data_IF_382142103037
#
_entry.id   IF_382142103037
#
_cell.length_a   1.000
_cell.length_b   1.000
_cell.length_c   1.000
_cell.angle_alpha   90.00
_cell.angle_beta   90.00
_cell.angle_gamma   90.00
#
_symmetry.space_group_name_H-M   'P 1'
#
loop_
_entity.id
_entity.type
_entity.pdbx_description
1 polymer ?
#
# COMPACT_ATOMS: atom_id res chain seq x y z
N UNK A 1 73.54 27.96 63.35
CA UNK A 1 72.41 28.50 62.41
C UNK A 1 71.60 27.78 61.67
N UNK A 2 70.60 27.07 61.97
CA UNK A 2 70.19 26.38 61.11
C UNK A 2 68.44 26.82 60.86
N UNK A 3 68.55 27.58 59.64
CA UNK A 3 67.47 27.23 58.86
C UNK A 3 66.27 26.42 58.62
N UNK A 4 65.36 26.58 59.01
CA UNK A 4 63.91 25.75 58.94
C UNK A 4 63.03 26.40 57.91
N UNK A 5 62.97 25.56 56.66
CA UNK A 5 62.54 25.82 55.11
C UNK A 5 60.61 25.06 55.93
N UNK A 6 60.10 25.99 56.30
CA UNK A 6 58.18 25.48 55.97
C UNK A 6 57.84 25.25 54.74
N UNK A 7 57.40 24.24 54.42
CA UNK A 7 56.75 23.84 52.92
C UNK A 7 54.84 23.85 53.19
N UNK A 8 54.46 25.12 52.73
CA UNK A 8 52.89 25.06 52.46
C UNK A 8 52.80 24.45 51.51
N UNK A 9 52.01 22.89 51.78
CA UNK A 9 51.38 22.46 50.70
C UNK A 9 49.60 22.70 50.65
N UNK A 10 49.40 23.41 49.34
CA UNK A 10 48.27 23.68 49.08
C UNK A 10 47.24 22.65 48.50
N UNK A 11 46.18 22.37 49.43
CA UNK A 11 45.43 21.49 48.76
C UNK A 11 44.09 21.81 47.87
N UNK A 12 44.49 21.82 46.63
CA UNK A 12 43.42 22.39 45.44
C UNK A 12 42.23 21.24 45.49
N UNK A 13 41.00 21.57 46.35
CA UNK A 13 39.87 20.45 46.08
C UNK A 13 39.20 20.86 44.32
N UNK A 14 39.22 19.73 43.74
CA UNK A 14 38.76 20.00 42.20
C UNK A 14 37.09 19.34 42.74
N UNK A 15 36.70 20.09 43.09
CA UNK A 15 34.38 19.74 42.89
C UNK A 15 34.87 19.49 41.42
N UNK A 16 34.44 17.73 41.91
CA UNK A 16 34.08 17.35 40.34
C UNK A 16 32.22 17.82 40.57
N UNK A 17 31.41 18.36 39.80
CA UNK A 17 30.24 18.64 39.79
C UNK A 17 29.94 17.47 38.45
N UNK A 18 28.72 16.29 39.56
CA UNK A 18 27.69 15.51 38.46
C UNK A 18 27.82 15.75 37.48
N UNK A 19 27.81 16.08 36.03
CA UNK A 19 27.54 16.35 34.56
C UNK A 19 26.17 15.36 34.64
N UNK A 20 25.42 15.78 34.67
CA UNK A 20 24.04 14.76 34.17
C UNK A 20 23.66 15.01 32.89
N UNK A 21 24.60 13.64 32.02
CA UNK A 21 24.06 13.45 30.80
C UNK A 21 22.94 13.11 30.74
N UNK A 22 21.68 14.26 30.06
CA UNK A 22 20.81 13.70 29.55
C UNK A 22 21.03 13.16 28.20
N UNK A 23 20.59 11.53 28.78
CA UNK A 23 20.43 10.91 27.06
C UNK A 23 20.11 11.14 26.09
N UNK A 24 20.13 11.27 24.92
CA UNK A 24 19.66 12.08 23.94
C UNK A 24 18.52 10.93 23.57
N UNK A 25 17.34 11.59 23.30
CA UNK A 25 16.03 10.51 22.88
C UNK A 25 16.16 10.01 21.06
N UNK A 26 15.66 8.51 21.72
CA UNK A 26 16.33 8.05 20.37
C UNK A 26 15.92 8.69 19.36
N UNK A 27 16.31 7.94 17.84
CA UNK A 27 15.87 8.88 16.94
C UNK A 27 14.58 8.36 16.61
N UNK A 28 13.59 7.26 16.95
CA UNK A 28 12.59 6.54 17.18
C UNK A 28 11.25 7.78 17.94
N UNK A 29 11.56 8.56 18.99
CA UNK A 29 10.92 9.51 19.66
C UNK A 29 11.56 10.48 19.32
N UNK A 30 12.33 11.16 18.69
CA UNK A 30 12.74 12.57 17.87
C UNK A 30 11.53 13.21 17.64
N UNK A 31 10.67 14.70 17.47
CA UNK A 31 10.57 15.36 16.84
C UNK A 31 10.52 15.99 15.53
N UNK A 32 9.92 16.21 14.53
CA UNK A 32 10.54 16.52 13.20
C UNK A 32 11.92 17.82 13.19
N UNK A 33 11.53 18.58 14.26
CA UNK A 33 12.42 19.70 14.64
C UNK A 33 13.81 19.23 14.89
N UNK A 34 13.64 18.26 15.41
CA UNK A 34 15.25 17.41 15.94
C UNK A 34 16.14 16.34 15.15
N UNK A 35 14.78 15.85 14.18
CA UNK A 35 15.09 15.09 12.88
C UNK A 35 15.48 15.63 12.32
N UNK A 36 15.47 17.23 11.53
CA UNK A 36 15.76 17.90 10.44
C UNK A 36 17.29 18.38 10.40
N UNK A 37 17.54 19.17 11.39
CA UNK A 37 18.81 19.13 11.05
C UNK A 37 20.27 17.68 11.15
N UNK A 38 19.89 16.60 11.86
CA UNK A 38 20.68 15.41 11.22
C UNK A 38 20.14 14.70 10.05
N UNK A 39 18.90 14.78 9.20
CA UNK A 39 18.79 14.44 8.01
C UNK A 39 18.89 15.42 7.33
N UNK A 40 19.43 16.96 7.01
CA UNK A 40 20.29 17.73 6.53
C UNK A 40 21.72 17.47 6.63
N UNK A 41 22.22 16.33 7.57
CA UNK A 41 23.54 16.47 7.62
C UNK A 41 23.88 14.87 6.51
N UNK A 42 22.88 14.24 6.61
CA UNK A 42 22.65 12.84 5.97
C UNK A 42 22.70 13.17 4.13
N UNK A 43 21.95 14.17 4.34
CA UNK A 43 21.54 15.15 2.53
C UNK A 43 21.00 14.24 1.98
N UNK A 44 20.71 13.06 2.00
CA UNK A 44 19.94 12.57 0.85
C UNK A 44 19.40 11.32 1.69
N UNK A 45 17.98 10.92 0.89
CA UNK A 45 17.37 9.41 1.37
C UNK A 45 16.50 8.42 -0.24
N UNK A 46 16.88 7.73 -0.29
CA UNK A 46 16.35 7.03 -1.16
C UNK A 46 14.83 5.88 -0.62
N UNK A 47 14.02 6.18 -1.52
CA UNK A 47 12.48 5.65 -1.32
C UNK A 47 12.33 4.70 -2.53
N UNK A 48 11.99 3.45 -2.31
CA UNK A 48 11.34 2.71 -2.66
C UNK A 48 9.89 2.43 -2.84
N UNK A 49 9.11 2.39 -4.28
CA UNK A 49 7.66 2.95 -4.12
C UNK A 49 6.49 2.08 -5.29
N UNK A 50 5.87 0.90 -4.96
CA UNK A 50 4.93 1.09 -5.73
C UNK A 50 4.29 1.66 -6.32
N UNK A 51 4.16 2.81 -6.22
CA UNK A 51 3.59 3.61 -7.32
C UNK A 51 4.38 5.21 -7.44
N UNK A 52 4.16 5.24 -8.84
CA UNK A 52 4.61 6.88 -9.81
C UNK A 52 4.40 7.77 -8.63
N UNK A 53 3.24 7.79 -8.00
CA UNK A 53 3.02 9.31 -7.50
C UNK A 53 4.08 9.86 -6.21
N UNK A 54 5.01 8.96 -6.02
CA UNK A 54 5.75 9.44 -5.69
C UNK A 54 7.19 10.35 -6.11
N UNK A 55 6.80 10.60 -7.15
CA UNK A 55 7.78 11.36 -7.51
C UNK A 55 6.89 13.22 -7.72
N UNK A 56 6.05 13.21 -7.17
CA UNK A 56 4.89 14.16 -6.81
C UNK A 56 5.71 14.73 -5.06
N UNK A 57 5.70 13.36 -4.51
CA UNK A 57 5.86 13.07 -2.63
C UNK A 57 7.53 14.00 -3.26
N UNK A 58 8.65 13.20 -3.79
CA UNK A 58 9.58 13.85 -4.08
C UNK A 58 9.70 15.80 -4.03
N UNK A 59 9.00 16.14 -4.98
CA UNK A 59 9.09 17.89 -5.31
C UNK A 59 8.39 18.50 -4.25
N UNK A 60 7.69 17.62 -3.47
CA UNK A 60 6.51 18.92 -2.19
C UNK A 60 7.76 18.51 -1.23
N UNK A 61 8.37 17.75 -1.07
CA UNK A 61 9.53 17.11 0.29
C UNK A 61 10.88 17.77 0.01
N UNK A 62 11.48 18.08 -1.04
CA UNK A 62 12.25 18.77 -1.17
C UNK A 62 12.02 20.12 -1.50
N UNK A 63 10.77 20.72 -1.77
CA UNK A 63 10.73 21.84 -1.56
C UNK A 63 10.18 22.93 0.36
N UNK A 64 10.09 21.46 1.05
CA UNK A 64 9.99 21.82 2.48
C UNK A 64 11.13 21.69 3.23
N UNK A 65 11.98 20.55 2.82
CA UNK A 65 13.52 20.55 3.07
C UNK A 65 14.36 20.34 1.52
N UNK A 66 14.66 21.54 1.47
CA UNK A 66 15.55 21.99 0.64
C UNK A 66 17.02 20.98 0.82
N UNK A 67 17.70 20.72 1.90
CA UNK A 67 19.09 20.22 2.55
C UNK A 67 19.03 19.03 2.14
N UNK A 68 17.75 18.40 1.62
CA UNK A 68 17.58 16.79 1.69
C UNK A 68 17.41 16.38 0.24
N UNK A 69 17.86 15.71 -0.40
CA UNK A 69 17.82 15.13 -1.66
C UNK A 69 16.80 13.75 -1.59
N UNK A 70 15.64 13.86 -2.24
CA UNK A 70 14.62 12.42 -2.05
C UNK A 70 14.83 11.79 -3.45
N UNK A 71 15.46 10.58 -2.96
CA UNK A 71 15.83 9.86 -4.72
C UNK A 71 14.70 8.96 -5.13
N UNK A 72 13.44 9.15 -5.61
CA UNK A 72 12.42 7.69 -5.64
C UNK A 72 12.57 6.67 -7.04
N UNK A 73 12.43 5.75 -6.31
CA UNK A 73 12.46 4.49 -7.55
C UNK A 73 11.45 3.93 -7.77
N UNK A 74 10.27 4.34 -8.59
CA UNK A 74 9.24 3.54 -8.91
C UNK A 74 9.58 1.99 -9.77
N UNK A 75 8.40 0.99 -8.95
CA UNK A 75 8.88 -0.56 -8.93
C UNK A 75 7.44 -1.11 -8.09
N UNK A 76 7.13 -2.08 -8.68
CA UNK A 76 6.04 -2.93 -7.76
C UNK A 76 6.73 -3.45 -6.94
N UNK A 77 5.52 -4.10 -6.06
CA UNK A 77 6.00 -4.47 -4.76
C UNK A 77 6.47 -5.74 -4.82
N UNK A 78 6.71 -6.51 -5.78
CA UNK A 78 6.83 -7.80 -6.11
C UNK A 78 8.50 -7.30 -6.48
N UNK A 79 8.60 -6.64 -6.81
CA UNK A 79 10.33 -6.06 -7.67
C UNK A 79 11.03 -5.66 -6.32
N UNK A 80 10.24 -4.54 -5.78
CA UNK A 80 10.85 -4.32 -4.66
C UNK A 80 11.45 -5.63 -3.37
N UNK A 81 10.32 -6.34 -2.85
CA UNK A 81 10.35 -7.65 -2.49
C UNK A 81 12.13 -8.42 -2.86
N UNK A 82 11.70 -8.94 -4.06
CA UNK A 82 13.36 -9.05 -4.58
C UNK A 82 14.49 -8.67 -4.18
N UNK A 83 14.57 -7.08 -4.66
CA UNK A 83 15.24 -6.42 -5.05
C UNK A 83 16.19 -6.40 -2.97
N UNK A 84 15.12 -6.28 -2.33
CA UNK A 84 15.67 -6.07 -0.60
C UNK A 84 16.43 -7.38 -0.26
N UNK A 85 15.71 -8.58 -0.91
CA UNK A 85 16.01 -9.66 -0.21
C UNK A 85 17.71 -9.88 -1.06
N UNK A 86 17.32 -9.58 -2.29
CA UNK A 86 19.29 -9.68 -2.91
C UNK A 86 20.03 -8.95 -2.47
N UNK A 87 19.70 -7.17 -2.13
CA UNK A 87 19.81 -6.49 -1.45
C UNK A 87 20.98 -6.81 -0.07
N UNK A 88 19.49 -7.38 0.86
CA UNK A 88 20.42 -7.73 2.21
C UNK A 88 20.96 -8.99 2.05
N UNK A 89 21.03 -10.34 1.56
CA UNK A 89 21.98 -11.49 1.58
C UNK A 89 23.10 -10.88 0.46
N UNK A 90 23.72 -10.05 0.29
CA UNK A 90 24.84 -9.14 -0.43
C UNK A 90 25.58 -8.37 0.73
N UNK A 91 24.53 -7.87 2.04
CA UNK A 91 24.63 -7.07 2.57
C UNK A 91 24.92 -5.68 2.46
N UNK A 92 24.19 -5.46 1.50
CA UNK A 92 23.85 -4.10 0.55
C UNK A 92 22.83 -3.22 1.18
N UNK A 93 22.56 -2.12 1.25
CA UNK A 93 21.69 -1.28 1.35
C UNK A 93 21.62 0.27 0.14
N UNK A 94 20.43 0.14 -0.69
CA UNK A 94 20.32 1.46 -1.86
C UNK A 94 18.50 2.04 -1.02
N UNK A 95 18.30 1.29 -0.34
CA UNK A 95 16.51 2.39 0.01
C UNK A 95 16.54 2.39 1.54
N UNK A 96 16.20 3.67 1.55
CA UNK A 96 16.48 4.11 3.28
C UNK A 96 14.86 3.73 3.40
N UNK A 97 13.62 4.25 2.85
CA UNK A 97 12.47 3.65 3.10
C UNK A 97 11.61 3.13 1.71
N UNK A 98 11.12 2.51 2.30
CA UNK A 98 9.98 1.01 1.34
C UNK A 98 8.63 1.38 1.49
N UNK A 99 7.94 2.17 0.40
CA UNK A 99 6.55 1.86 0.33
C UNK A 99 5.71 0.80 -0.63
N UNK A 100 5.44 -0.06 0.21
CA UNK A 100 4.63 -1.13 -0.31
C UNK A 100 3.11 -1.59 -0.40
N UNK A 101 2.38 -2.41 -1.33
CA UNK A 101 1.42 -3.11 -1.43
C UNK A 101 0.89 -4.29 -1.27
N UNK A 102 2.27 -5.39 -1.22
CA UNK A 102 1.87 -6.81 -1.06
C UNK A 102 2.20 -7.07 0.71
N UNK A 103 1.02 -6.71 1.07
CA UNK A 103 1.38 -6.64 3.01
C UNK A 103 1.35 -7.97 3.30
N UNK A 104 0.41 -9.15 2.55
CA UNK A 104 1.36 -10.86 2.87
C UNK A 104 2.20 -10.93 2.82
N UNK A 105 3.25 -10.72 1.89
CA UNK A 105 4.95 -11.45 1.25
C UNK A 105 5.72 -10.16 2.12
N UNK A 106 5.16 -9.31 2.52
CA UNK A 106 5.64 -8.03 3.50
C UNK A 106 6.32 -8.16 4.35
N UNK A 107 5.43 -8.89 5.05
CA UNK A 107 5.89 -9.52 6.57
C UNK A 107 6.46 -10.28 6.81
N UNK A 108 5.87 -11.25 5.32
CA UNK A 108 6.88 -13.21 6.18
C UNK A 108 8.77 -12.79 5.38
N UNK A 109 8.93 -11.80 4.00
CA UNK A 109 9.86 -11.92 3.68
C UNK A 109 10.82 -10.80 3.99
N UNK A 110 10.13 -9.61 4.41
CA UNK A 110 11.30 -8.32 5.06
C UNK A 110 11.11 -8.60 6.40
N UNK A 111 9.60 -8.42 7.20
CA UNK A 111 9.20 -7.97 8.60
C UNK A 111 10.16 -9.04 9.58
N UNK A 112 10.14 -10.13 9.20
CA UNK A 112 10.12 -11.39 10.16
C UNK A 112 11.53 -11.94 9.80
N UNK A 113 11.79 -11.34 8.73
CA UNK A 113 13.45 -11.36 8.52
C UNK A 113 14.82 -10.38 8.51
N UNK A 114 13.76 -9.27 9.40
CA UNK A 114 14.56 -8.28 9.82
C UNK A 114 15.18 -7.53 8.79
N UNK A 115 14.94 -7.54 7.17
CA UNK A 115 15.14 -6.19 5.92
C UNK A 115 14.96 -4.94 6.63
N UNK A 116 13.52 -5.23 7.18
CA UNK A 116 12.80 -3.69 7.16
C UNK A 116 12.40 -3.82 8.69
N UNK A 117 12.67 -2.59 9.14
CA UNK A 117 11.50 -2.41 10.04
C UNK A 117 10.55 -1.19 10.81
N UNK A 118 9.43 -1.74 11.49
CA UNK A 118 8.46 -0.52 11.52
C UNK A 118 9.28 0.91 12.03
N UNK A 119 8.23 2.05 11.97
CA UNK A 119 8.51 3.22 12.58
C UNK A 119 7.11 3.72 12.34
N UNK A 120 6.60 4.24 13.91
CA UNK A 120 5.54 5.25 13.64
C UNK A 120 5.50 6.79 14.41
N UNK A 121 5.65 7.52 13.10
CA UNK A 121 5.92 8.96 13.58
C UNK A 121 5.18 9.31 15.66
N UNK A 122 6.15 9.94 15.99
CA UNK A 122 5.34 9.99 17.39
C UNK A 122 4.23 11.45 16.93
N UNK A 123 3.99 12.10 16.35
CA UNK A 123 2.96 12.93 15.71
C UNK A 123 1.76 12.51 15.44
N UNK A 124 2.03 11.47 14.71
CA UNK A 124 0.55 10.95 14.45
C UNK A 124 0.54 9.44 15.20
N UNK A 125 1.21 8.93 16.01
CA UNK A 125 0.53 8.15 17.03
C UNK A 125 -0.26 7.43 17.71
N UNK A 126 -0.97 8.29 18.34
CA UNK A 126 -2.33 8.52 19.06
C UNK A 126 -3.74 8.78 17.73
N UNK A 127 -3.22 9.35 16.47
CA UNK A 127 -4.65 9.98 15.60
C UNK A 127 -4.44 8.37 14.50
N UNK A 128 -3.67 7.12 14.90
CA UNK A 128 -4.28 6.22 14.07
C UNK A 128 -4.28 4.71 15.15
N UNK A 129 -5.13 4.38 14.06
CA UNK A 129 -6.21 2.92 15.06
C UNK A 129 -4.62 1.85 15.04
N UNK A 130 -4.73 0.58 16.01
CA UNK A 130 -4.12 -0.20 16.31
C UNK A 130 -3.49 -0.69 14.85
N UNK A 131 -4.00 -1.14 13.89
CA UNK A 131 -4.04 -2.25 13.08
C UNK A 131 -3.07 -1.62 11.83
N UNK A 132 -2.99 -0.03 11.72
CA UNK A 132 -2.54 0.43 11.13
C UNK A 132 -1.10 1.17 11.67
N UNK A 133 -0.84 0.93 12.85
CA UNK A 133 0.21 1.08 13.26
C UNK A 133 1.60 -0.06 13.67
N UNK A 134 1.05 -1.11 13.63
CA UNK A 134 1.53 -2.41 14.05
C UNK A 134 0.60 -3.49 13.45
N UNK A 135 1.55 -4.89 12.66
CA UNK A 135 2.99 -4.94 12.72
C UNK A 135 3.78 -3.81 11.67
N UNK A 136 3.31 -3.19 10.65
CA UNK A 136 3.91 -2.02 9.69
C UNK A 136 2.63 -0.79 9.69
N UNK A 137 3.37 0.55 9.36
CA UNK A 137 3.03 1.79 9.64
C UNK A 137 2.07 1.80 8.27
N UNK A 138 0.78 1.97 8.27
CA UNK A 138 0.14 1.86 6.73
C UNK A 138 -0.79 3.51 6.79
N UNK A 139 0.07 4.19 5.80
CA UNK A 139 -0.70 5.99 6.18
C UNK A 139 -1.74 5.74 4.62
N UNK A 140 -2.41 4.69 4.44
CA UNK A 140 -3.48 4.39 3.73
C UNK A 140 -3.97 3.13 3.39
N UNK A 141 -5.47 3.24 2.99
CA UNK A 141 -5.39 1.93 2.16
C UNK A 141 -6.44 2.17 0.69
N UNK A 142 -5.24 1.22 0.02
CA UNK A 142 -5.63 1.31 -1.37
C UNK A 142 -6.58 0.13 -1.74
N UNK A 143 -7.01 0.10 -3.01
CA UNK A 143 -7.85 -0.93 -3.33
C UNK A 143 -7.72 -1.65 -4.49
N UNK A 144 -8.38 -2.46 -4.88
CA UNK A 144 -8.42 -2.94 -6.24
C UNK A 144 -10.04 -3.72 -6.29
N UNK A 145 -10.60 -2.69 -7.30
CA UNK A 145 -11.83 -2.73 -7.31
C UNK A 145 -12.52 -3.56 -8.96
N UNK A 146 -13.80 -3.48 -9.24
CA UNK A 146 -14.51 -3.49 -10.61
C UNK A 146 -14.81 -2.55 -10.94
N UNK A 147 -14.24 -2.00 -11.93
CA UNK A 147 -14.55 -0.42 -12.41
C UNK A 147 -15.17 -0.46 -13.81
N UNK A 148 -16.05 0.36 -14.22
CA UNK A 148 -17.02 0.10 -15.42
C UNK A 148 -16.66 1.50 -16.41
N UNK A 149 -17.37 1.75 -17.53
CA UNK A 149 -17.69 3.22 -18.15
C UNK A 149 -18.80 3.68 -17.67
N UNK A 150 -18.55 4.91 -16.75
CA UNK A 150 -20.04 5.84 -16.31
C UNK A 150 -20.71 6.35 -17.70
N UNK A 151 -20.14 6.61 -18.86
CA UNK A 151 -20.37 6.86 -20.55
C UNK A 151 -21.23 5.81 -20.83
N UNK A 152 -21.01 4.66 -20.84
CA UNK A 152 -21.63 3.96 -21.21
C UNK A 152 -22.88 3.05 -20.60
N UNK A 153 -22.78 3.12 -19.66
CA UNK A 153 -23.53 2.66 -18.46
C UNK A 153 -24.13 3.69 -17.11
N UNK A 154 -24.52 5.31 -17.63
CA UNK A 154 -25.17 6.15 -16.96
C UNK A 154 -26.00 5.86 -15.81
N UNK A 155 -26.67 4.92 -15.77
CA UNK A 155 -27.26 4.40 -14.45
C UNK A 155 -27.19 3.16 -13.57
N UNK A 156 -25.18 3.61 -13.29
CA UNK A 156 -24.65 2.79 -12.83
C UNK A 156 -24.07 1.53 -13.46
N UNK A 157 -23.21 0.57 -12.67
CA UNK A 157 -22.73 -0.59 -12.72
C UNK A 157 -23.48 -1.50 -13.91
N UNK A 158 -23.22 -1.94 -14.96
CA UNK A 158 -23.75 -3.23 -15.20
C UNK A 158 -23.90 -4.29 -14.69
N UNK A 159 -22.80 -4.29 -13.50
CA UNK A 159 -22.64 -6.09 -12.85
C UNK A 159 -23.30 -5.50 -11.38
N UNK A 160 -24.19 -6.23 -11.03
CA UNK A 160 -24.50 -6.37 -9.82
C UNK A 160 -24.32 -7.59 -8.93
N UNK A 161 -23.42 -8.67 -9.33
CA UNK A 161 -23.26 -9.89 -8.68
C UNK A 161 -21.99 -10.49 -9.45
N UNK A 162 -20.88 -10.90 -8.73
CA UNK A 162 -19.26 -11.11 -9.90
C UNK A 162 -19.56 -12.23 -10.18
N UNK A 163 -20.35 -13.28 -9.87
CA UNK A 163 -20.93 -14.60 -10.77
C UNK A 163 -21.29 -13.97 -12.43
N UNK A 164 -21.80 -12.65 -12.98
CA UNK A 164 -22.53 -11.93 -13.96
C UNK A 164 -20.95 -12.12 -14.84
N UNK A 165 -20.22 -11.69 -14.14
CA UNK A 165 -18.59 -11.86 -15.26
C UNK A 165 -18.08 -13.19 -15.61
N UNK A 166 -18.62 -14.50 -15.07
CA UNK A 166 -18.57 -15.62 -16.03
C UNK A 166 -19.51 -15.95 -16.95
N UNK A 167 -20.71 -14.94 -17.31
CA UNK A 167 -21.70 -15.18 -18.12
C UNK A 167 -21.35 -14.75 -19.43
N UNK A 168 -21.98 -15.50 -20.60
CA UNK A 168 -21.24 -15.74 -22.03
C UNK A 168 -21.45 -13.60 -22.47
N UNK A 169 -22.41 -13.00 -22.16
CA UNK A 169 -22.71 -11.73 -22.29
C UNK A 169 -21.19 -11.23 -22.16
N UNK A 170 -20.29 -11.62 -21.09
CA UNK A 170 -19.15 -10.76 -20.57
C UNK A 170 -17.88 -11.65 -21.29
N UNK A 171 -18.43 -12.82 -21.95
CA UNK A 171 -17.20 -13.26 -22.72
C UNK A 171 -16.17 -12.50 -23.29
N UNK A 172 -14.89 -12.60 -22.53
CA UNK A 172 -13.52 -11.29 -23.73
C UNK A 172 -13.93 -10.26 -23.05
N UNK A 173 -14.66 -9.81 -22.12
CA UNK A 173 -14.56 -8.19 -21.74
C UNK A 173 -14.52 -8.19 -20.53
N UNK A 174 -13.99 -9.13 -20.04
CA UNK A 174 -13.63 -8.91 -18.59
C UNK A 174 -12.02 -8.40 -18.64
N UNK A 175 -11.18 -7.39 -17.79
CA UNK A 175 -9.88 -7.22 -18.22
C UNK A 175 -9.46 -6.97 -16.63
N UNK A 176 -8.06 -7.87 -16.77
CA UNK A 176 -7.66 -7.77 -14.93
C UNK A 176 -6.05 -7.53 -15.24
N UNK A 177 -5.00 -7.35 -14.32
CA UNK A 177 -4.08 -7.13 -14.49
C UNK A 177 -3.26 -8.66 -14.28
N UNK A 178 -2.35 -9.15 -14.25
CA UNK A 178 -1.64 -10.66 -14.49
C UNK A 178 -1.09 -10.68 -12.70
N UNK A 179 -2.32 -11.57 -12.36
CA UNK A 179 -1.84 -11.89 -10.58
C UNK A 179 -0.58 -12.92 -10.11
N UNK A 180 0.22 -13.18 -11.32
CA UNK A 180 1.73 -13.97 -11.14
C UNK A 180 2.54 -13.13 -10.93
N UNK A 181 2.01 -12.00 -11.92
CA UNK A 181 3.35 -10.71 -11.92
C UNK A 181 3.05 -9.39 -10.93
N UNK A 182 2.28 -9.27 -10.21
CA UNK A 182 1.63 -8.50 -9.54
C UNK A 182 0.75 -9.10 -8.11
N UNK A 183 1.40 -8.73 -6.87
CA UNK A 183 0.84 -9.41 -5.82
C UNK A 183 -0.18 -9.12 -5.28
N UNK A 184 -0.34 -7.76 -5.27
CA UNK A 184 -2.04 -7.01 -4.86
C UNK A 184 -3.18 -7.44 -5.91
N UNK A 185 -2.87 -8.56 -6.93
CA UNK A 185 -3.72 -8.96 -7.78
C UNK A 185 -4.32 -9.90 -7.16
N UNK A 186 -2.95 -10.88 -7.26
CA UNK A 186 -2.87 -12.59 -6.42
C UNK A 186 -3.71 -12.46 -5.31
N UNK A 187 -3.55 -11.45 -4.46
CA UNK A 187 -4.34 -11.24 -3.10
C UNK A 187 -5.98 -11.21 -3.03
N UNK A 188 -6.46 -10.30 -4.31
CA UNK A 188 -7.73 -10.43 -4.93
C UNK A 188 -8.08 -11.72 -5.41
N UNK A 189 -7.52 -12.31 -6.15
CA UNK A 189 -7.57 -14.12 -6.44
C UNK A 189 -7.73 -14.63 -5.30
N UNK A 190 -6.87 -14.42 -4.73
CA UNK A 190 -7.03 -14.89 -3.30
C UNK A 190 -7.92 -14.94 -1.96
N UNK A 191 -8.37 -13.47 -1.91
CA UNK A 191 -10.04 -13.03 -1.38
C UNK A 191 -10.76 -14.25 -1.96
N UNK A 192 -11.33 -14.19 -2.93
CA UNK A 192 -12.19 -15.01 -3.55
C UNK A 192 -12.32 -16.38 -3.14
N UNK A 193 -11.23 -17.02 -3.01
CA UNK A 193 -11.10 -18.30 -2.63
C UNK A 193 -11.05 -18.29 -0.48
N UNK A 194 -11.08 -17.05 -0.05
CA UNK A 194 -10.79 -17.39 1.49
C UNK A 194 -12.13 -17.12 1.63
N UNK A 195 -13.06 -16.29 0.45
CA UNK A 195 -14.66 -15.76 1.09
C UNK A 195 -15.44 -16.96 0.09
N UNK A 196 -15.38 -17.95 0.21
CA UNK A 196 -16.00 -19.12 -0.55
C UNK A 196 -17.27 -18.97 0.11
N UNK A 197 -17.64 -19.25 1.29
CA UNK A 197 -18.93 -18.99 1.65
C UNK A 197 -19.67 -18.17 1.08
N UNK A 198 -19.49 -17.13 0.86
CA UNK A 198 -19.55 -15.43 0.59
C UNK A 198 -20.19 -15.73 -1.09
N UNK A 199 -19.08 -15.98 -2.10
CA UNK A 199 -18.60 -16.85 -3.07
C UNK A 199 -20.53 -17.76 -3.35
N UNK A 200 -20.52 -18.71 -2.71
CA UNK A 200 -21.97 -19.78 -2.67
C UNK A 200 -23.12 -18.98 -2.54
N UNK A 201 -22.89 -18.25 -2.05
CA UNK A 201 -24.32 -17.54 -1.34
C UNK A 201 -24.54 -16.79 -2.59
N UNK A 202 -23.71 -15.74 -3.29
CA UNK A 202 -23.72 -15.12 -4.69
C UNK A 202 -23.71 -15.43 -5.57
N UNK A 203 -23.32 -16.84 -5.80
CA UNK A 203 -23.81 -17.87 -7.20
C UNK A 203 -25.39 -18.70 -6.87
N UNK A 204 -25.37 -18.56 -5.44
CA UNK A 204 -27.16 -18.81 -5.53
C UNK A 204 -28.13 -17.82 -5.43
N UNK A 205 -27.69 -16.57 -5.11
CA UNK A 205 -28.44 -15.19 -5.76
C UNK A 205 -28.61 -15.46 -7.28
N UNK A 206 -27.73 -15.28 -7.56
CA UNK A 206 -27.29 -15.21 -9.27
C UNK A 206 -28.03 -16.51 -10.47
N UNK A 207 -28.15 -17.27 -9.96
CA UNK A 207 -28.73 -18.76 -10.62
C UNK A 207 -29.63 -19.47 -10.07
N UNK A 208 -29.84 -18.67 -9.09
CA UNK A 208 -31.63 -19.83 -8.11
C UNK A 208 -30.97 -20.92 -7.79
N UNK A 209 -29.81 -21.34 -7.98
CA UNK A 209 -29.53 -22.79 -7.71
C UNK A 209 -28.17 -23.24 -6.46
N UNK A 210 -28.03 -24.03 -6.26
CA UNK A 210 -26.24 -24.58 -5.62
C UNK A 210 -25.43 -24.59 -6.50
N UNK A 211 -24.43 -24.31 -6.34
CA UNK A 211 -23.27 -24.07 -7.44
C UNK A 211 -22.58 -25.50 -7.60
N UNK A 212 -22.14 -26.12 -8.90
CA UNK A 212 -21.64 -27.50 -8.81
C UNK A 212 -20.02 -26.76 -9.20
N UNK A 213 -19.15 -27.79 -8.64
CA UNK A 213 -17.82 -27.98 -8.42
C UNK A 213 -17.19 -28.46 -9.72
N UNK A 214 -16.55 -27.90 -10.46
CA UNK A 214 -15.29 -29.21 -11.39
C UNK A 214 -14.99 -29.41 -10.71
N UNK A 215 -14.20 -30.52 -11.76
CA UNK A 215 -13.43 -31.75 -11.33
C UNK A 215 -12.10 -31.43 -10.55
N UNK A 216 -11.45 -31.17 -9.45
CA UNK A 216 -10.00 -30.42 -8.74
C UNK A 216 -10.25 -29.42 -8.12
N UNK A 217 -11.70 -28.65 -7.94
CA UNK A 217 -12.21 -27.19 -7.62
C UNK A 217 -12.72 -27.49 -6.10
N UNK A 218 -12.03 -27.12 -5.43
CA UNK A 218 -12.37 -27.38 -3.78
C UNK A 218 -13.40 -26.54 -3.27
N UNK A 219 -13.75 -25.28 -3.76
CA UNK A 219 -14.76 -24.65 -3.03
C UNK A 219 -15.05 -23.04 -4.33
N UNK A 220 -16.17 -22.44 -4.14
CA UNK A 220 -16.82 -21.82 -5.08
C UNK A 220 -16.02 -20.38 -5.84
N UNK A 221 -15.02 -20.31 -4.35
CA UNK A 221 -13.73 -19.30 -5.00
C UNK A 221 -12.99 -19.32 -6.21
N UNK A 222 -12.53 -20.73 -5.86
CA UNK A 222 -11.86 -21.21 -6.74
C UNK A 222 -12.04 -21.56 -8.07
N UNK A 223 -13.63 -22.55 -7.95
CA UNK A 223 -14.76 -22.13 -8.97
C UNK A 223 -15.16 -21.27 -9.64
N UNK A 224 -15.13 -19.79 -9.33
CA UNK A 224 -15.43 -18.57 -10.07
C UNK A 224 -13.77 -18.00 -10.50
N UNK A 225 -12.69 -18.14 -9.86
CA UNK A 225 -11.57 -18.05 -10.48
C UNK A 225 -11.58 -18.76 -12.45
N UNK A 226 -11.81 -20.25 -12.15
CA UNK A 226 -11.92 -21.32 -13.22
C UNK A 226 -12.92 -20.43 -14.01
N UNK A 227 -13.67 -20.09 -13.45
CA UNK A 227 -15.17 -19.46 -14.51
C UNK A 227 -14.52 -18.22 -15.36
N UNK A 228 -14.34 -17.39 -14.10
CA UNK A 228 -13.68 -16.32 -15.04
C UNK A 228 -12.44 -16.25 -16.16
N UNK A 229 -11.57 -17.48 -15.98
CA UNK A 229 -10.77 -17.82 -17.51
C UNK A 229 -11.08 -18.48 -18.10
N UNK A 230 -12.40 -19.73 -17.87
CA UNK A 230 -12.88 -20.17 -19.26
C UNK A 230 -13.57 -19.05 -19.54
N UNK A 231 -13.72 -18.11 -19.58
CA UNK A 231 -14.87 -16.90 -20.10
C UNK A 231 -14.17 -15.79 -20.35
N UNK A 232 -12.53 -16.70 -20.72
CA UNK A 232 -11.61 -15.19 -21.75
C UNK A 232 -11.36 -14.02 -21.23
N UNK A 233 -10.92 -14.23 -19.84
CA UNK A 233 -10.47 -13.35 -18.78
C UNK A 233 -9.13 -12.61 -19.65
N UNK A 234 -9.50 -11.23 -20.12
CA UNK A 234 -8.06 -10.78 -20.84
C UNK A 234 -7.22 -10.26 -19.77
N UNK A 235 -5.75 -10.76 -19.88
CA UNK A 235 -4.56 -10.44 -18.66
C UNK A 235 -3.86 -9.47 -19.62
N UNK A 236 -3.40 -8.08 -18.81
CA UNK A 236 -2.72 -7.01 -19.10
C UNK A 236 -2.00 -6.57 -18.52
N UNK A 237 -0.50 -6.09 -18.44
CA UNK A 237 0.41 -6.05 -17.49
C UNK A 237 0.39 -4.64 -16.73
N UNK A 238 -0.27 -3.83 -16.56
CA UNK A 238 -0.77 -2.78 -15.53
C UNK A 238 -2.17 -2.26 -15.09
N UNK A 239 -2.18 -1.77 -14.33
CA UNK A 239 -3.64 -1.39 -13.93
C UNK A 239 -3.75 -0.14 -14.75
N UNK A 240 -2.50 0.98 -15.36
CA UNK A 240 -2.81 1.88 -16.12
C UNK A 240 -3.82 1.06 -17.40
N UNK A 241 -3.37 0.07 -17.82
CA UNK A 241 -4.05 -0.52 -19.37
C UNK A 241 -5.54 -0.80 -19.24
N UNK A 242 -5.90 -1.48 -17.82
CA UNK A 242 -7.02 -1.88 -17.52
C UNK A 242 -7.82 -0.79 -17.35
N UNK A 243 -7.34 0.71 -16.92
CA UNK A 243 -8.20 1.52 -16.59
C UNK A 243 -8.31 2.56 -17.71
N UNK A 244 -7.34 2.55 -18.79
CA UNK A 244 -7.58 3.06 -20.53
C UNK A 244 -8.58 2.16 -20.83
N UNK A 245 -8.76 0.50 -21.23
CA UNK A 245 -9.39 -0.13 -21.74
C UNK A 245 -10.83 0.49 -21.36
N UNK A 246 -10.92 -0.12 -19.82
CA UNK A 246 -12.41 0.44 -19.43
C UNK A 246 -12.82 1.84 -19.69
N UNK A 247 -11.99 2.67 -18.97
CA UNK A 247 -12.51 4.02 -19.30
C UNK A 247 -12.58 4.80 -20.36
N UNK A 248 -11.85 4.34 -21.44
CA UNK A 248 -12.19 5.47 -22.78
C UNK A 248 -13.57 5.40 -23.08
N UNK A 249 -13.30 6.87 -23.81
CA UNK A 249 -15.19 7.40 -23.86
C UNK A 249 -15.16 6.63 -25.65
N UNK A 250 -17.00 6.81 -25.85
CA UNK A 250 -17.05 6.56 -27.57
C UNK A 250 -17.28 5.07 -27.40
N UNK A 251 -17.00 4.31 -26.57
CA UNK A 251 -16.94 2.44 -27.05
C UNK A 251 -18.64 2.00 -26.66
N UNK A 252 -19.14 1.55 -27.61
CA UNK A 252 -20.18 0.60 -27.45
C UNK A 252 -20.45 -0.50 -26.48
N UNK A 253 -19.26 -1.10 -26.30
CA UNK A 253 -19.56 -2.34 -25.59
C UNK A 253 -18.17 -2.43 -24.46
N UNK A 254 -18.23 -1.40 -23.75
CA UNK A 254 -16.51 -1.21 -22.91
C UNK A 254 -16.40 -2.60 -22.22
N UNK A 255 -15.22 -2.91 -22.18
CA UNK A 255 -15.36 -3.58 -20.93
C UNK A 255 -15.50 -3.73 -19.60
N UNK A 256 -14.88 -4.48 -18.49
CA UNK A 256 -15.08 -3.72 -17.25
C UNK A 256 -14.05 -4.91 -16.38
N UNK A 257 -13.48 -4.57 -15.50
CA UNK A 257 -12.02 -4.94 -15.48
C UNK A 257 -11.57 -4.08 -13.62
N UNK A 258 -10.88 -5.38 -13.32
CA UNK A 258 -10.84 -5.10 -11.72
C UNK A 258 -9.21 -4.19 -11.69
N UNK A 259 -9.30 -2.85 -11.52
CA UNK A 259 -8.43 -1.87 -11.43
C UNK A 259 -7.88 -1.32 -9.49
N UNK A 260 -7.21 -0.21 -10.05
CA UNK A 260 -7.57 0.81 -8.71
C UNK A 260 -8.13 1.72 -8.82
N UNK A 261 -9.22 1.88 -7.82
CA UNK A 261 -10.05 2.89 -7.84
C UNK A 261 -9.27 4.35 -7.78
N UNK A 262 -8.65 4.53 -7.28
CA UNK A 262 -7.82 6.24 -7.17
C UNK A 262 -7.05 6.15 -9.28
N UNK A 263 -7.17 5.17 -9.83
CA UNK A 263 -7.49 5.83 -11.25
C UNK A 263 -8.46 6.55 -11.83
N UNK A 264 -9.70 6.97 -11.07
CA UNK A 264 -10.64 8.09 -11.47
C UNK A 264 -9.96 9.07 -11.39
N UNK A 265 -9.25 9.58 -10.98
CA UNK A 265 -7.81 10.71 -10.93
C UNK A 265 -7.49 11.48 -12.10
N UNK A 266 -7.00 10.04 -12.73
CA UNK A 266 -7.29 10.27 -13.97
C UNK A 266 -8.17 10.50 -15.24
N UNK A 267 -9.40 10.86 -14.94
CA UNK A 267 -10.59 10.86 -16.10
C UNK A 267 -10.53 12.36 -16.69
N UNK A 268 -10.13 13.07 -15.82
CA UNK A 268 -10.06 14.21 -16.54
C UNK A 268 -8.53 14.64 -17.47
N UNK A 269 -7.81 14.24 -17.39
CA UNK A 269 -6.11 14.24 -17.99
C UNK A 269 -6.57 13.24 -18.93
N UNK A 270 -6.72 12.58 -19.28
CA UNK A 270 -6.70 11.52 -20.22
C UNK A 270 -7.67 11.29 -20.74
N UNK A 271 -9.08 11.97 -20.75
CA UNK A 271 -10.65 11.95 -21.42
C UNK A 271 -11.47 10.61 -20.97
N UNK A 272 -10.97 9.86 -19.43
CA UNK A 272 -11.73 8.94 -19.40
C UNK A 272 -12.85 9.21 -18.48
N UNK A 273 -13.79 8.22 -19.12
CA UNK A 273 -15.51 7.83 -18.16
C UNK A 273 -15.15 6.96 -16.69
N UNK A 274 -14.12 6.82 -16.36
CA UNK A 274 -13.55 5.58 -15.34
C UNK A 274 -14.86 5.77 -14.40
N UNK A 275 -15.45 4.62 -13.51
CA UNK A 275 -16.40 4.76 -12.27
C UNK A 275 -16.21 3.56 -11.61
N UNK A 276 -16.48 3.40 -10.23
CA UNK A 276 -16.73 2.41 -9.35
C UNK A 276 -17.88 1.29 -9.30
N UNK A 277 -17.63 0.18 -9.51
CA UNK A 277 -18.35 -0.54 -9.49
C UNK A 277 -18.81 -0.73 -7.66
N UNK A 278 -19.96 -0.44 -7.07
CA UNK A 278 -20.21 -0.29 -5.93
C UNK A 278 -21.68 -1.46 -5.41
N UNK A 279 -21.86 -1.64 -4.42
CA UNK A 279 -23.02 -2.31 -4.18
C UNK A 279 -23.05 -3.43 -4.98
N UNK A 280 -22.02 -4.36 -5.37
CA UNK A 280 -21.87 -5.69 -5.95
C UNK A 280 -21.73 -6.38 -4.86
N UNK A 281 -22.59 -7.92 -5.31
CA UNK A 281 -22.66 -9.35 -4.11
C UNK A 281 -21.75 -10.17 -4.75
N UNK A 282 -20.88 -10.99 -3.90
CA UNK A 282 -20.55 -10.55 -2.71
C UNK A 282 -19.68 -9.22 -2.69
N UNK A 283 -19.21 -8.46 -3.24
CA UNK A 283 -18.22 -7.54 -2.67
C UNK A 283 -17.91 -7.08 -4.40
N UNK A 284 -17.09 -6.07 -4.63
CA UNK A 284 -16.72 -5.10 -5.49
C UNK A 284 -15.35 -5.68 -5.64
N UNK A 285 -14.72 -6.31 -4.60
CA UNK A 285 -12.90 -5.94 -4.78
C UNK A 285 -12.16 -6.35 -3.14
N UNK A 286 -11.21 -5.87 -3.10
CA UNK A 286 -10.56 -5.76 -2.16
C UNK A 286 -10.11 -4.36 -1.92
N UNK A 287 -9.74 -4.09 -0.23
CA UNK A 287 -8.82 -2.91 0.55
C UNK A 287 -8.05 -3.58 1.18
N UNK A 288 -6.97 -2.72 1.04
CA UNK A 288 -5.84 -3.62 1.89
C UNK A 288 -4.43 -2.14 2.23
N UNK A 289 -3.65 -2.46 3.40
CA UNK A 289 -3.30 -1.46 3.55
C UNK A 289 -2.21 -1.21 2.58
N UNK A 290 -1.51 0.15 2.13
CA UNK A 290 -0.39 0.21 1.69
C UNK A 290 0.48 0.79 2.78
N UNK A 291 1.69 -0.08 3.19
CA UNK A 291 2.53 0.06 4.32
C UNK A 291 3.97 0.73 4.15
N UNK A 292 4.24 1.37 4.56
CA UNK A 292 6.02 1.92 4.85
C UNK A 292 6.50 1.76 5.73
N UNK A 293 8.00 1.15 5.29
CA UNK A 293 8.95 0.96 6.36
C UNK A 293 10.18 1.57 6.40
N UNK A 294 11.17 1.35 6.99
CA UNK A 294 12.91 1.86 6.73
C UNK A 294 13.41 0.53 6.97
N UNK A 295 14.16 1.07 5.98
CA UNK A 295 15.02 -0.40 5.79
C UNK A 295 16.37 -0.73 7.11
N UNK A 296 16.32 -1.90 7.91
CA UNK A 296 16.74 -2.01 8.91
C UNK A 296 18.48 -1.24 9.13
N UNK A 297 18.81 -1.28 7.92
CA UNK A 297 20.36 -0.87 7.65
C UNK A 297 20.69 0.27 7.26
N UNK A 298 19.26 1.29 6.96
CA UNK A 298 19.48 2.79 6.50
C UNK A 298 21.15 3.79 6.54
N UNK A 299 21.63 4.24 5.93
CA UNK A 299 22.61 5.07 5.41
C UNK A 299 21.83 6.25 6.27
N UNK A 300 20.72 6.72 5.83
CA UNK A 300 20.41 7.92 6.10
C UNK A 300 19.08 7.85 7.34
N UNK A 301 19.78 7.60 8.70
CA UNK A 301 18.35 6.81 9.52
C UNK A 301 17.65 7.91 9.91
N UNK A 302 17.76 9.79 10.04
CA UNK A 302 17.54 10.90 10.59
C UNK A 302 16.63 11.36 9.27
N UNK A 303 16.92 11.29 8.15
CA UNK A 303 16.35 11.63 6.63
C UNK A 303 15.08 10.44 6.45
N UNK A 304 15.16 9.14 6.42
CA UNK A 304 14.18 8.20 6.68
C UNK A 304 13.12 8.59 7.58
N UNK A 305 13.04 8.70 8.80
CA UNK A 305 11.85 8.75 9.45
C UNK A 305 11.24 10.02 9.18
N UNK A 306 12.15 11.29 8.90
CA UNK A 306 11.47 12.76 8.39
C UNK A 306 10.68 11.93 7.06
N UNK A 307 11.34 10.99 6.08
CA UNK A 307 10.41 10.64 4.98
C UNK A 307 8.86 10.04 5.63
N UNK A 308 9.31 9.02 6.33
CA UNK A 308 7.76 8.60 6.79
C UNK A 308 7.06 9.25 7.60
N UNK A 309 6.82 10.58 8.66
CA UNK A 309 6.75 11.04 8.93
C UNK A 309 6.13 12.70 7.64
N UNK A 310 6.46 12.91 7.07
CA UNK A 310 6.05 13.86 5.56
C UNK A 310 4.48 12.66 4.88
N UNK A 311 5.07 11.38 5.05
CA UNK A 311 4.43 10.95 3.75
C UNK A 311 3.05 10.52 4.83
N UNK A 312 2.47 10.97 6.04
CA UNK A 312 1.88 10.66 6.70
C UNK A 312 0.95 11.86 6.46
N UNK A 313 1.10 12.79 5.99
CA UNK A 313 0.64 14.20 5.58
C UNK A 313 0.66 15.54 7.11
N UNK A 314 0.33 16.52 6.42
CA UNK A 314 0.09 17.54 7.93
C UNK A 314 -0.95 17.41 8.62
N UNK A 315 -1.40 18.67 9.64
CA UNK A 315 -2.36 18.59 10.47
C UNK A 315 -3.54 19.00 10.00
N UNK A 316 -3.85 19.37 8.45
CA UNK A 316 -5.14 19.78 7.60
C UNK A 316 -5.68 18.32 7.46
N UNK A 317 -7.03 18.39 7.50
CA UNK A 317 -8.13 17.51 6.92
C UNK A 317 -7.98 16.54 5.58
N UNK A 318 -7.45 17.07 4.60
CA UNK A 318 -6.68 16.88 3.41
C UNK A 318 -5.18 15.91 3.50
N UNK A 319 -4.43 16.50 4.30
CA UNK A 319 -2.98 15.81 4.84
C UNK A 319 -1.89 17.04 4.07
N UNK A 320 -2.59 18.09 3.52
CA UNK A 320 -2.15 19.02 3.26
C UNK A 320 -0.83 18.49 1.68
N UNK A 321 -0.20 19.53 1.39
CA UNK A 321 0.72 19.55 0.42
C UNK A 321 1.24 17.73 -0.13
N UNK A 322 2.17 17.37 1.38
CA UNK A 322 2.35 16.11 1.07
C UNK A 322 1.88 14.81 1.14
N UNK A 323 0.51 14.97 1.22
CA UNK A 323 -0.44 13.83 1.11
C UNK A 323 -1.50 14.15 -0.02
N UNK A 324 -1.50 15.29 -0.49
CA UNK A 324 -2.10 15.56 -1.96
C UNK A 324 -1.96 14.55 -2.94
N UNK A 325 -0.55 13.90 -3.22
CA UNK A 325 -0.75 13.10 -4.28
C UNK A 325 -1.67 11.72 -3.92
N UNK A 326 -2.14 11.46 -2.84
CA UNK A 326 -2.72 10.26 -2.19
C UNK A 326 -4.06 10.98 -2.01
N UNK A 327 -4.90 12.32 -1.66
CA UNK A 327 -5.94 12.36 -1.41
C UNK A 327 -6.95 12.68 -2.54
N UNK A 328 -7.20 11.06 -3.12
CA UNK A 328 -7.73 10.67 -4.05
C UNK A 328 -9.08 9.70 -4.37
N UNK A 329 -10.13 10.00 -4.75
CA UNK A 329 -10.60 8.84 -4.69
C UNK A 329 -10.51 7.35 -4.72
N UNK A 330 -10.99 7.00 -4.00
CA UNK A 330 -10.53 5.53 -3.78
C UNK A 330 -9.09 5.08 -2.90
N UNK A 331 -8.50 6.22 -2.38
CA UNK A 331 -7.33 5.97 -2.05
C UNK A 331 -8.00 6.64 -0.34
N UNK A 332 -7.47 5.73 0.82
CA UNK A 332 -8.38 6.11 2.31
C UNK A 332 -7.23 6.10 3.18
N UNK A 333 -6.86 7.84 4.32
CA UNK A 333 -6.03 8.16 5.12
C UNK A 333 -6.43 7.45 6.08
N UNK A 334 -5.97 6.66 7.03
CA UNK A 334 -5.80 5.57 7.84
C UNK A 334 -5.82 6.25 9.68
N UNK A 335 -5.48 8.27 9.61
CA UNK A 335 -5.27 8.85 10.44
C UNK A 335 -6.92 9.19 10.87
N UNK A 336 -7.32 9.14 11.77
CA UNK A 336 -8.68 9.69 12.07
C UNK A 336 -9.08 10.70 12.52
N UNK A 337 -8.08 11.73 11.99
CA UNK A 337 -8.23 13.37 11.98
C UNK A 337 -8.40 13.74 10.62
N UNK A 338 -8.17 12.46 9.16
CA UNK A 338 -8.60 12.57 7.94
C UNK A 338 -9.41 12.51 7.47
N UNK A 339 -10.03 13.14 6.30
CA UNK A 339 -11.47 12.92 5.69
C UNK A 339 -11.29 11.94 4.39
N UNK A 340 -12.14 11.71 4.00
CA UNK A 340 -12.12 10.89 2.94
C UNK A 340 -12.04 11.64 1.96
N UNK A 341 -11.47 11.42 0.73
CA UNK A 341 -11.77 12.40 -0.71
C UNK A 341 -13.04 12.73 -0.63
N UNK A 342 -13.81 13.66 -1.30
CA UNK A 342 -15.11 14.04 -1.21
C UNK A 342 -16.01 13.53 -2.51
N UNK A 343 -15.14 12.96 -3.60
CA UNK A 343 -15.45 12.33 -4.66
C UNK A 343 -15.38 10.76 -4.42
N UNK A 344 -15.04 10.19 -3.62
CA UNK A 344 -15.07 9.05 -2.96
C UNK A 344 -16.65 8.51 -2.36
N UNK A 345 -16.49 7.06 -2.92
CA UNK A 345 -17.49 6.53 -2.24
C UNK A 345 -16.95 6.51 -0.57
N UNK A 346 -17.81 6.87 0.43
CA UNK A 346 -17.63 6.49 1.87
C UNK A 346 -16.68 5.78 2.44
N UNK A 347 -15.43 5.35 3.16
CA UNK A 347 -15.13 4.07 3.40
C UNK A 347 -15.92 3.46 3.83
N UNK A 348 -16.98 3.66 4.88
CA UNK A 348 -17.79 2.59 5.10
C UNK A 348 -18.93 2.53 4.52
N UNK A 349 -19.01 2.67 3.42
CA UNK A 349 -20.41 1.90 2.26
C UNK A 349 -19.55 1.70 1.11
N UNK A 350 -18.01 1.64 0.65
CA UNK A 350 -17.59 0.57 0.27
C UNK A 350 -17.76 -0.84 0.07
N UNK A 351 -18.21 -1.54 -0.18
CA UNK A 351 -18.35 -3.08 -0.93
C UNK A 351 -17.38 -3.57 -0.95
N UNK A 352 -16.28 -3.02 -0.43
CA UNK A 352 -14.63 -4.01 -0.47
C UNK A 352 -14.63 -5.12 0.50
N UNK A 353 -14.23 -6.06 0.16
CA UNK A 353 -13.26 -6.94 1.25
C UNK A 353 -12.31 -6.41 1.85
N UNK A 354 -11.96 -6.73 3.54
CA UNK A 354 -10.27 -6.20 3.82
C UNK A 354 -9.99 -7.08 4.02
N UNK A 355 -8.65 -7.50 3.09
CA UNK A 355 -7.36 -8.20 3.10
C UNK A 355 -7.05 -8.61 4.27
N UNK A 356 -6.98 -10.16 4.86
CA UNK A 356 -6.50 -10.19 5.94
C UNK A 356 -4.78 -10.94 5.81
N UNK A 357 -3.62 -10.08 5.66
CA UNK A 357 -2.69 -10.65 5.60
C UNK A 357 -2.26 -11.94 5.77
N UNK A 358 -2.56 -12.29 7.05
CA UNK A 358 -1.80 -13.58 7.89
C UNK A 358 -2.57 -14.56 6.83
N UNK A 359 -3.97 -14.62 6.80
CA UNK A 359 -4.91 -15.84 5.70
C UNK A 359 -4.82 -15.35 4.56
N UNK A 360 -4.30 -14.31 3.89
CA UNK A 360 -3.74 -14.43 2.22
C UNK A 360 -2.74 -15.08 2.62
N UNK A 361 -1.34 -14.70 3.22
CA UNK A 361 -0.21 -15.00 3.13
C UNK A 361 -0.24 -16.87 3.06
N UNK A 362 -1.25 -16.98 3.55
CA UNK A 362 -1.07 -18.98 3.79
C UNK A 362 -2.13 -19.38 2.70
N UNK A 363 -3.12 -19.00 2.00
CA UNK A 363 -3.88 -19.69 1.04
C UNK A 363 -2.91 -19.29 -0.57
N UNK A 364 -2.55 -17.87 -0.92
CA UNK A 364 -2.18 -17.61 -2.11
C UNK A 364 -1.14 -18.30 -3.09
N UNK A 365 -0.79 -18.97 -2.13
CA UNK A 365 0.25 -20.01 -3.06
C UNK A 365 -0.35 -21.31 -3.97
N UNK A 366 -1.20 -21.68 -3.07
CA UNK A 366 -1.98 -22.84 -4.04
C UNK A 366 -3.14 -21.92 -4.90
N UNK A 367 -3.69 -20.97 -4.99
CA UNK A 367 -4.49 -19.80 -5.85
C UNK A 367 -3.03 -19.50 -6.76
N UNK A 368 -1.73 -19.34 -6.75
CA UNK A 368 -1.42 -18.93 -7.54
C UNK A 368 -0.88 -19.76 -8.51
N UNK A 369 -0.48 -21.28 -8.15
CA UNK A 369 -0.08 -22.59 -8.80
C UNK A 369 -1.59 -23.00 -9.14
N UNK A 370 -3.20 -22.73 -8.87
CA UNK A 370 -4.45 -22.74 -9.66
C UNK A 370 -4.47 -21.79 -11.09
N UNK A 371 -4.32 -20.79 -10.73
CA UNK A 371 -3.56 -19.85 -12.11
C UNK A 371 -2.71 -19.74 -12.95
N UNK A 372 -1.12 -20.71 -12.27
CA UNK A 372 -0.82 -20.85 -13.42
C UNK A 372 -1.44 -21.87 -14.64
N UNK A 373 -2.25 -23.10 -13.82
CA UNK A 373 -2.46 -24.17 -14.97
C UNK A 373 -3.55 -23.64 -15.74
N UNK A 374 -4.50 -22.33 -15.68
CA UNK A 374 -5.59 -21.77 -16.19
C UNK A 374 -4.48 -20.98 -17.20
N UNK A 375 -3.48 -20.41 -17.12
CA UNK A 375 -2.70 -19.53 -18.54
C UNK A 375 -2.33 -20.61 -19.15
#
# INVERSE_FOLDING_TARGET
>A
MKHAFLSVCAWVSVLCLPQVAFAQPALDDMSVQELLPLAEKEGKVTVYSFTSRIARVEKEFEKLYPGIDLVPSDMSSTEQIARLSTEAAAGIVHADVVYLSDTPVVLTELLEKGIIRNYVPPRVEARLPSEFKAPLLAPRLSTKVLMYSEEAYPEGSPIKNLWQLTMAEWKGRVIIVDPLQKGDYLDLMTEFVLRSTEMEAAYRTQFGKPITLDEGVENAGQQFIVDLFQNDVVIVGSSDDVSAAVGRKGQTNPPIGFTTYSDMRDNEREGWALQVANNIEPSNGILFPAVIAITAKTMHPAAARLTVDFLMGDDSKNGGPSYAPFYVPGDYATRSDMADNPKAVPLDKLSAWRVDPTATAKTRRGVGDLILQLQ
#
